data_IF_108199847758
#
_entry.id   IF_108199847758
#
_cell.length_a   1.000
_cell.length_b   1.000
_cell.length_c   1.000
_cell.angle_alpha   90.00
_cell.angle_beta   90.00
_cell.angle_gamma   90.00
#
_symmetry.space_group_name_H-M   'P 1'
#
loop_
_entity.id
_entity.type
_entity.pdbx_description
1 polymer ?
#
# COMPACT_ATOMS: atom_id res chain seq x y z
N UNK A 1 1.14 15.47 14.37
CA UNK A 1 1.16 14.07 14.22
C UNK A 1 -0.71 13.79 14.32
N UNK A 2 -0.39 12.51 13.28
CA UNK A 2 -1.66 11.84 13.09
C UNK A 2 -1.31 10.28 13.30
N UNK A 3 -2.16 10.05 14.06
CA UNK A 3 -2.22 8.28 14.32
C UNK A 3 -3.41 7.80 13.07
N UNK A 4 -2.90 6.94 12.87
CA UNK A 4 -4.04 6.27 12.15
C UNK A 4 -3.97 4.87 11.68
N UNK A 5 -5.31 4.01 11.62
CA UNK A 5 -5.57 2.39 11.91
C UNK A 5 -6.49 2.22 10.13
N UNK A 6 -5.91 0.93 9.78
CA UNK A 6 -6.78 0.30 9.14
C UNK A 6 -6.60 -1.28 8.90
N UNK A 7 -8.08 -1.41 8.52
CA UNK A 7 -8.23 -3.09 7.92
C UNK A 7 -8.16 -3.62 6.80
N UNK A 8 -7.59 -4.57 6.47
CA UNK A 8 -6.87 -5.03 5.35
C UNK A 8 -7.91 -6.30 5.22
N UNK A 9 -8.86 -6.46 3.96
CA UNK A 9 -9.17 -8.07 3.82
C UNK A 9 -9.00 -7.91 1.95
N UNK A 10 -8.95 -8.98 2.02
CA UNK A 10 -8.98 -9.45 0.22
C UNK A 10 -9.55 -11.08 0.33
N UNK A 11 -10.15 -11.04 -0.69
CA UNK A 11 -10.35 -12.13 -1.63
C UNK A 11 -9.63 -12.45 -2.61
N UNK A 12 -8.82 -13.96 -3.66
CA UNK A 12 -8.12 -14.00 -4.27
C UNK A 12 -8.34 -15.36 -5.14
N UNK A 13 -9.22 -15.54 -6.04
CA UNK A 13 -10.12 -16.69 -6.56
C UNK A 13 -8.22 -17.09 -7.92
N UNK A 14 -7.81 -18.61 -8.18
CA UNK A 14 -7.29 -19.25 -8.30
C UNK A 14 -7.89 -20.83 -8.97
N UNK A 15 -7.19 -20.87 -10.14
CA UNK A 15 -7.98 -22.33 -11.10
C UNK A 15 -8.43 -23.13 -9.77
N UNK A 16 -6.92 -23.36 -8.71
CA UNK A 16 -7.52 -24.43 -7.42
C UNK A 16 -7.26 -24.21 -6.55
N UNK A 17 -7.17 -22.46 -6.27
CA UNK A 17 -7.28 -22.29 -4.58
C UNK A 17 -7.86 -20.77 -4.58
N UNK A 18 -8.67 -20.66 -3.09
CA UNK A 18 -9.07 -19.94 -3.11
C UNK A 18 -8.50 -19.15 -2.12
N UNK A 19 -7.41 -18.21 -1.83
CA UNK A 19 -6.71 -17.03 -0.79
C UNK A 19 -7.59 -16.18 -0.31
N UNK A 20 -8.15 -16.20 1.26
CA UNK A 20 -8.58 -15.02 2.20
C UNK A 20 -7.72 -14.45 2.61
N UNK A 21 -7.44 -13.14 2.66
CA UNK A 21 -7.09 -12.40 3.46
C UNK A 21 -7.52 -11.65 4.60
N UNK A 22 -7.13 -11.10 5.79
CA UNK A 22 -7.56 -10.73 6.72
C UNK A 22 -6.71 -9.75 7.91
N UNK A 23 -6.82 -8.57 8.00
CA UNK A 23 -5.87 -7.96 9.34
C UNK A 23 -6.00 -6.72 9.56
N UNK A 24 -4.91 -6.04 10.12
CA UNK A 24 -5.24 -4.97 10.05
C UNK A 24 -3.88 -4.01 10.63
N UNK A 25 -3.50 -3.43 10.00
CA UNK A 25 -2.54 -2.34 10.75
C UNK A 25 -2.82 -0.84 11.43
N UNK A 26 -1.57 -0.39 11.84
CA UNK A 26 -1.43 0.93 12.51
C UNK A 26 -0.28 1.52 12.57
N UNK A 27 -0.21 3.06 12.50
CA UNK A 27 0.53 3.69 12.25
C UNK A 27 0.55 5.41 13.24
N UNK A 28 2.03 5.88 13.11
CA UNK A 28 2.30 7.31 13.38
C UNK A 28 2.57 7.89 11.84
N UNK A 29 1.51 9.24 11.43
CA UNK A 29 2.12 9.86 10.42
C UNK A 29 2.87 11.55 11.24
N UNK A 30 4.13 11.69 11.03
CA UNK A 30 4.51 13.15 11.58
C UNK A 30 4.58 13.56 9.95
N UNK A 31 4.36 14.47 10.15
CA UNK A 31 4.26 15.89 8.80
C UNK A 31 4.49 16.69 8.94
N UNK A 32 5.21 17.60 7.96
CA UNK A 32 5.60 19.37 8.28
C UNK A 32 5.33 20.03 6.84
N UNK A 33 4.55 21.27 6.85
CA UNK A 33 4.54 22.00 5.81
C UNK A 33 5.69 23.02 5.80
N UNK A 34 5.80 23.84 4.97
CA UNK A 34 6.49 25.33 4.77
C UNK A 34 6.38 25.57 3.41
N UNK A 35 5.17 26.40 3.43
CA UNK A 35 5.10 27.43 1.92
C UNK A 35 4.11 25.99 1.38
N UNK A 36 4.68 25.94 0.17
CA UNK A 36 4.64 24.82 -1.11
C UNK A 36 5.31 23.43 -0.61
N UNK A 37 6.07 23.49 -0.07
CA UNK A 37 6.47 21.96 0.37
C UNK A 37 5.93 21.61 1.37
N UNK A 38 5.83 20.04 0.96
CA UNK A 38 5.16 19.09 2.13
C UNK A 38 6.23 18.03 2.38
N UNK A 39 6.62 17.46 4.03
CA UNK A 39 6.81 16.34 3.70
C UNK A 39 6.52 15.38 4.98
N UNK A 40 6.08 14.36 4.72
CA UNK A 40 6.05 13.38 5.80
C UNK A 40 6.64 12.14 6.13
N UNK A 41 6.43 11.40 7.32
CA UNK A 41 7.28 10.40 7.55
C UNK A 41 6.16 9.29 8.22
N UNK A 42 6.18 8.20 8.03
CA UNK A 42 5.24 7.38 8.38
C UNK A 42 6.01 6.31 8.79
N UNK A 43 5.01 5.71 10.09
CA UNK A 43 6.08 4.39 10.91
C UNK A 43 4.97 3.60 11.19
N UNK A 44 4.78 2.24 10.93
CA UNK A 44 3.62 1.49 11.07
C UNK A 44 3.90 -0.22 11.27
N UNK A 45 3.22 -1.14 12.04
CA UNK A 45 3.01 -2.55 12.04
C UNK A 45 2.23 -2.86 11.62
N UNK A 46 1.79 -4.00 11.57
CA UNK A 46 0.52 -4.60 11.55
C UNK A 46 0.28 -6.24 11.80
N UNK A 47 -0.40 -7.02 11.56
CA UNK A 47 -0.57 -7.98 11.21
C UNK A 47 -1.81 -8.74 10.31
N UNK A 48 -1.38 -9.89 9.40
CA UNK A 48 -2.44 -10.22 8.88
C UNK A 48 -2.15 -11.80 8.76
N UNK A 49 -3.47 -12.41 8.88
CA UNK A 49 -4.10 -13.89 8.74
C UNK A 49 -4.49 -14.18 7.45
N UNK A 50 -3.79 -15.43 6.92
CA UNK A 50 -3.81 -15.69 5.54
C UNK A 50 -4.26 -17.05 5.26
N UNK A 51 -5.97 -17.10 4.89
CA UNK A 51 -6.18 -18.62 4.84
C UNK A 51 -6.16 -18.95 3.22
N UNK A 52 -5.63 -20.32 3.35
CA UNK A 52 -5.64 -20.54 1.69
C UNK A 52 -6.70 -22.11 1.78
N UNK A 53 -7.34 -21.73 0.74
CA UNK A 53 -8.32 -23.22 0.77
C UNK A 53 -7.68 -23.90 -0.71
N UNK A 54 -8.08 -24.92 -0.67
CA UNK A 54 -7.31 -26.09 -1.67
C UNK A 54 -8.54 -26.93 -1.96
N UNK A 55 -9.09 -27.81 -3.27
CA UNK A 55 -9.80 -29.10 -3.41
C UNK A 55 -9.75 -29.96 -2.09
N UNK A 56 -8.82 -29.98 -1.68
CA UNK A 56 -8.00 -30.98 -1.15
C UNK A 56 -7.98 -30.66 0.52
N UNK A 57 -7.90 -29.56 0.91
CA UNK A 57 -6.87 -28.99 2.25
C UNK A 57 -7.28 -27.58 2.16
N UNK A 58 -6.73 -27.36 3.45
CA UNK A 58 -6.59 -25.69 3.97
C UNK A 58 -5.46 -25.76 4.41
N UNK A 59 -4.62 -24.41 4.18
CA UNK A 59 -3.41 -23.85 4.88
C UNK A 59 -3.70 -22.46 6.05
N UNK A 60 -3.43 -22.42 6.84
CA UNK A 60 -3.63 -21.14 7.66
C UNK A 60 -2.56 -20.43 8.30
N UNK A 61 -2.06 -19.69 8.26
CA UNK A 61 -0.55 -18.92 8.66
C UNK A 61 -0.55 -17.37 8.70
N UNK A 62 0.25 -16.29 9.19
CA UNK A 62 -0.09 -15.15 9.73
C UNK A 62 1.17 -14.58 9.21
N UNK A 63 1.27 -13.22 8.70
CA UNK A 63 2.40 -12.11 8.15
C UNK A 63 2.34 -11.19 9.11
N UNK A 64 3.43 -10.82 10.29
CA UNK A 64 3.99 -9.97 10.66
C UNK A 64 4.48 -8.84 9.82
N UNK A 65 3.67 -7.37 9.67
CA UNK A 65 4.51 -6.65 9.14
C UNK A 65 4.44 -5.35 9.52
N UNK A 66 5.72 -4.73 9.46
CA UNK A 66 6.36 -3.13 9.91
C UNK A 66 6.90 -2.22 8.80
N UNK A 67 6.62 -1.19 8.85
CA UNK A 67 7.58 -0.41 7.63
C UNK A 67 7.49 1.11 8.20
N UNK A 68 8.55 1.97 7.60
CA UNK A 68 8.07 3.32 7.22
C UNK A 68 8.30 3.56 5.87
N UNK A 69 7.94 5.11 5.81
CA UNK A 69 7.96 5.78 4.58
C UNK A 69 8.21 6.99 4.69
N UNK A 70 8.97 7.37 3.64
CA UNK A 70 9.06 9.18 3.75
C UNK A 70 8.74 10.01 2.48
N UNK A 71 7.21 10.65 2.70
CA UNK A 71 7.19 11.02 1.17
C UNK A 71 7.55 12.95 1.51
N UNK A 72 7.65 13.27 -0.03
CA UNK A 72 8.43 14.47 -0.28
C UNK A 72 7.16 14.97 -1.55
N UNK A 73 6.68 16.18 -1.11
CA UNK A 73 5.93 16.89 -2.33
C UNK A 73 6.28 18.21 -2.26
N UNK A 74 5.84 18.85 -3.60
CA UNK A 74 6.03 20.40 -3.84
C UNK A 74 4.80 20.88 -5.05
N UNK A 75 3.92 21.66 -3.77
CA UNK A 75 2.84 22.02 -4.62
C UNK A 75 3.01 23.63 -5.59
N UNK A 76 2.97 23.25 -6.76
CA UNK A 76 2.86 23.96 -8.19
C UNK A 76 1.83 24.66 -8.00
N UNK A 77 1.28 25.74 -7.80
CA UNK A 77 0.03 26.60 -8.12
C UNK A 77 -0.16 26.66 -9.71
N UNK A 78 -0.68 26.31 -10.73
CA UNK A 78 -0.82 26.55 -12.62
C UNK A 78 -1.39 27.53 -12.62
N UNK A 79 -2.56 27.72 -11.86
CA UNK A 79 -3.92 29.08 -12.16
C UNK A 79 -4.17 28.98 -10.69
N UNK A 80 -5.36 29.84 -10.21
CA UNK A 80 -5.71 30.06 -8.88
C UNK A 80 -6.50 28.88 -8.38
N UNK A 81 -7.29 28.11 -9.30
CA UNK A 81 -8.00 26.40 -8.94
C UNK A 81 -6.91 25.71 -9.34
N UNK A 82 -5.51 25.38 -9.74
CA UNK A 82 -5.28 23.78 -10.64
C UNK A 82 -3.89 24.01 -9.73
N UNK A 83 -3.60 23.09 -9.22
CA UNK A 83 -2.52 22.54 -8.03
C UNK A 83 -1.57 20.92 -9.11
N UNK A 84 -0.18 21.37 -9.48
CA UNK A 84 0.25 20.13 -10.07
C UNK A 84 0.94 19.94 -8.91
N UNK A 85 1.27 18.61 -8.60
CA UNK A 85 1.75 18.32 -7.55
C UNK A 85 2.69 16.92 -7.55
N UNK A 86 4.28 17.25 -8.02
CA UNK A 86 5.01 16.50 -7.84
C UNK A 86 5.43 15.91 -6.96
N UNK A 87 5.84 14.72 -6.74
CA UNK A 87 5.67 13.71 -5.42
C UNK A 87 6.62 12.59 -5.43
N UNK A 88 7.51 12.66 -4.46
CA UNK A 88 8.23 11.19 -4.54
C UNK A 88 8.20 10.50 -2.80
N UNK A 89 8.14 9.23 -2.86
CA UNK A 89 7.74 8.77 -1.67
C UNK A 89 8.84 7.25 -1.95
N UNK A 90 9.71 6.84 -0.82
CA UNK A 90 10.61 5.89 -0.81
C UNK A 90 9.72 5.33 0.74
N UNK A 91 9.54 4.07 0.74
CA UNK A 91 9.17 3.00 1.32
C UNK A 91 9.96 2.02 1.76
N UNK A 92 10.32 1.51 3.10
CA UNK A 92 11.14 0.31 3.39
C UNK A 92 9.72 -1.09 3.88
N UNK A 93 9.20 -1.98 3.70
CA UNK A 93 8.88 -2.42 4.52
C UNK A 93 9.39 -4.03 5.09
N UNK A 94 9.08 -4.31 6.09
CA UNK A 94 9.13 -5.52 6.71
C UNK A 94 8.42 -6.99 6.66
N UNK A 95 8.41 -7.79 6.12
CA UNK A 95 7.05 -8.74 6.25
C UNK A 95 8.06 -9.83 6.69
N UNK A 96 7.27 -10.57 8.20
CA UNK A 96 7.46 -11.75 8.53
C UNK A 96 6.46 -13.36 8.28
N UNK A 97 6.42 -13.58 7.36
CA UNK A 97 5.75 -15.04 7.76
C UNK A 97 6.18 -15.82 8.64
N UNK A 98 4.85 -16.80 9.05
CA UNK A 98 4.62 -17.93 9.85
C UNK A 98 5.36 -19.23 9.29
N UNK A 99 5.81 -19.79 9.48
CA UNK A 99 6.33 -21.04 9.06
C UNK A 99 4.43 -21.62 9.26
N UNK A 100 4.81 -22.65 8.52
CA UNK A 100 3.28 -23.78 8.29
C UNK A 100 3.88 -25.25 8.10
N UNK A 101 3.04 -25.86 8.49
CA UNK A 101 2.93 -27.20 7.47
C UNK A 101 1.74 -27.42 6.92
N UNK A 102 2.02 -27.93 5.79
CA UNK A 102 0.44 -27.82 5.02
C UNK A 102 -0.18 -28.81 5.25
N UNK A 103 -1.81 -28.83 4.06
CA UNK A 103 -2.62 -30.11 4.67
C UNK A 103 -1.92 -30.73 3.84
N UNK A 104 -0.53 -31.27 3.00
CA UNK A 104 -0.13 -32.44 2.46
C UNK A 104 1.09 -32.99 3.59
N UNK A 105 1.50 -31.94 5.14
CA UNK A 105 2.47 -32.51 5.69
C UNK A 105 3.62 -32.04 5.31
N UNK A 106 3.52 -30.74 4.30
CA UNK A 106 5.29 -30.62 3.85
C UNK A 106 5.25 -29.37 4.43
N UNK A 107 6.60 -29.38 5.45
CA UNK A 107 7.31 -28.35 6.08
C UNK A 107 6.99 -26.91 5.29
N UNK A 108 6.83 -26.17 5.16
CA UNK A 108 7.22 -24.36 4.52
C UNK A 108 7.25 -23.42 5.13
N UNK A 109 8.88 -23.37 5.22
CA UNK A 109 9.54 -21.70 5.70
C UNK A 109 9.54 -21.28 5.05
N UNK A 110 9.20 -20.27 4.87
CA UNK A 110 9.25 -18.63 4.20
C UNK A 110 10.14 -17.55 4.98
N UNK A 111 11.10 -17.05 3.96
CA UNK A 111 11.92 -16.36 4.58
C UNK A 111 11.45 -14.46 5.00
N UNK A 112 11.84 -14.25 5.80
CA UNK A 112 11.87 -12.73 6.03
C UNK A 112 11.96 -11.68 4.66
N UNK A 113 11.24 -11.50 4.75
CA UNK A 113 10.58 -10.15 3.33
C UNK A 113 10.98 -8.59 3.71
N UNK A 114 11.98 -8.29 2.88
CA UNK A 114 12.42 -6.78 2.84
C UNK A 114 12.33 -6.10 1.64
N UNK A 115 11.48 -5.54 2.17
CA UNK A 115 11.45 -4.60 0.44
C UNK A 115 11.79 -3.11 0.66
N UNK A 116 12.07 -2.54 -0.25
CA UNK A 116 12.62 -0.84 -0.56
C UNK A 116 11.95 -0.45 -1.62
N UNK A 117 11.38 0.33 -1.41
CA UNK A 117 10.42 1.01 -2.95
C UNK A 117 10.76 2.56 -3.01
N UNK A 118 10.71 3.01 -4.49
CA UNK A 118 10.63 4.40 -4.40
C UNK A 118 9.41 4.46 -5.47
N UNK A 119 8.96 5.57 -5.52
CA UNK A 119 7.55 5.58 -6.20
C UNK A 119 7.67 7.32 -6.71
N UNK A 120 8.04 8.22 -7.57
CA UNK A 120 7.71 9.02 -7.88
C UNK A 120 6.48 9.03 -8.71
N UNK A 121 5.82 10.23 -8.35
CA UNK A 121 4.46 10.26 -9.18
C UNK A 121 4.40 12.06 -9.75
N UNK A 122 3.17 12.43 -10.55
CA UNK A 122 2.73 13.88 -10.10
C UNK A 122 0.66 13.87 -10.37
N UNK A 123 0.49 14.78 -9.38
CA UNK A 123 -0.99 14.69 -9.10
C UNK A 123 -1.36 16.03 -9.32
N UNK A 124 -2.36 16.48 -10.46
CA UNK A 124 -3.10 17.62 -10.44
C UNK A 124 -4.44 17.59 -10.14
N UNK A 125 -4.88 18.76 -8.93
CA UNK A 125 -6.00 18.73 -8.42
C UNK A 125 -6.97 19.99 -8.76
N UNK A 126 -7.31 19.93 -8.83
CA UNK A 126 -8.97 21.19 -9.02
C UNK A 126 -9.45 21.72 -7.73
N UNK A 127 -9.10 22.84 -7.66
CA UNK A 127 -9.52 23.21 -6.11
C UNK A 127 -10.87 24.44 -6.17
N UNK A 128 -11.84 23.85 -6.06
CA UNK A 128 -13.43 24.34 -5.65
C UNK A 128 -13.42 25.25 -4.58
N UNK A 129 -13.88 26.19 -4.58
CA UNK A 129 -13.99 27.07 -3.08
C UNK A 129 -14.74 26.71 -2.24
N UNK A 130 -15.83 25.52 -2.57
CA UNK A 130 -16.74 24.79 -1.85
C UNK A 130 -15.88 23.21 -0.67
N UNK A 131 -14.64 23.10 -1.00
CA UNK A 131 -13.62 22.13 -0.57
C UNK A 131 -13.62 20.81 -0.96
N UNK A 132 -14.67 21.08 -1.88
CA UNK A 132 -14.43 19.81 -3.28
C UNK A 132 -13.46 19.65 -3.83
N UNK A 133 -12.43 18.35 -4.32
CA UNK A 133 -10.74 19.08 -4.63
C UNK A 133 -11.08 17.62 -5.07
N UNK A 134 -11.38 17.53 -6.86
CA UNK A 134 -11.14 16.33 -7.60
C UNK A 134 -9.83 16.37 -8.33
N UNK A 135 -9.05 15.56 -8.01
CA UNK A 135 -7.48 14.75 -8.79
C UNK A 135 -7.76 13.96 -9.65
N UNK A 136 -6.76 13.85 -10.62
CA UNK A 136 -6.14 13.00 -11.48
C UNK A 136 -4.35 12.33 -10.66
N UNK A 137 -3.76 11.52 -10.74
CA UNK A 137 -2.67 11.25 -10.49
C UNK A 137 -2.04 10.13 -11.49
N UNK A 138 -0.61 9.99 -11.83
CA UNK A 138 0.00 9.01 -12.57
C UNK A 138 1.29 8.91 -12.09
N UNK A 139 1.88 7.83 -11.94
CA UNK A 139 3.53 7.37 -11.24
C UNK A 139 3.95 5.86 -11.81
N UNK A 140 4.92 5.97 -11.18
CA UNK A 140 5.35 4.50 -11.00
C UNK A 140 6.01 4.22 -9.65
N UNK A 141 5.71 2.78 -9.41
CA UNK A 141 6.72 2.14 -8.36
C UNK A 141 7.56 1.51 -8.84
N UNK A 142 8.99 1.68 -7.68
CA UNK A 142 10.03 0.23 -8.51
C UNK A 142 10.57 -0.09 -7.21
N UNK A 143 10.85 -1.25 -7.36
CA UNK A 143 11.45 -2.18 -6.46
C UNK A 143 12.79 -2.04 -6.62
N UNK A 144 12.99 -1.94 -5.00
CA UNK A 144 15.01 -1.75 -5.14
C UNK A 144 15.14 -3.36 -4.65
N UNK A 145 14.52 -3.17 -3.61
CA UNK A 145 14.89 -4.90 -2.80
C UNK A 145 13.71 -5.51 -2.64
N UNK A 146 13.29 -6.56 -3.04
CA UNK A 146 12.17 -7.32 -3.36
C UNK A 146 12.19 -8.75 -3.02
N UNK A 147 13.24 -9.28 -2.82
CA UNK A 147 13.85 -10.52 -2.91
C UNK A 147 12.65 -11.36 -2.03
N UNK A 148 11.84 -12.39 -2.61
CA UNK A 148 11.13 -13.13 -1.66
C UNK A 148 11.83 -15.11 -2.02
N UNK A 149 12.02 -15.35 -0.78
CA UNK A 149 12.53 -16.69 -0.74
C UNK A 149 11.51 -17.83 -0.03
N UNK A 150 11.71 -18.64 -0.33
CA UNK A 150 10.83 -19.99 0.33
C UNK A 150 11.28 -20.89 0.74
N UNK A 151 11.45 -21.95 0.92
CA UNK A 151 11.77 -23.42 1.41
C UNK A 151 10.94 -24.30 1.89
N UNK A 152 10.72 -25.52 0.92
CA UNK A 152 9.40 -26.17 1.19
C UNK A 152 10.41 -27.79 1.19
N UNK A 153 9.92 -28.67 2.30
CA UNK A 153 11.04 -29.61 2.71
C UNK A 153 12.74 -29.70 2.39
N UNK A 154 13.33 -28.35 3.23
CA UNK A 154 14.05 -28.72 2.79
C UNK A 154 14.95 -28.35 1.09
N UNK A 155 14.02 -27.80 0.62
CA UNK A 155 14.18 -27.56 -1.04
C UNK A 155 13.78 -25.76 -1.65
N UNK A 156 15.00 -25.40 -1.50
CA UNK A 156 14.85 -24.49 -2.00
C UNK A 156 13.95 -23.72 -3.00
N UNK A 157 12.83 -22.96 -3.15
CA UNK A 157 12.24 -22.40 -4.13
C UNK A 157 13.12 -20.97 -5.17
N UNK A 158 12.92 -21.42 -6.68
CA UNK A 158 13.31 -19.90 -7.31
C UNK A 158 13.28 -18.93 -6.54
N UNK A 159 13.82 -17.76 -6.22
CA UNK A 159 13.88 -16.78 -6.01
C UNK A 159 12.57 -15.49 -6.60
N UNK A 160 11.74 -14.71 -6.03
CA UNK A 160 10.54 -14.52 -6.89
C UNK A 160 10.99 -13.23 -6.53
N UNK A 161 11.08 -12.09 -8.04
CA UNK A 161 11.20 -10.47 -7.41
C UNK A 161 9.95 -9.94 -8.12
N UNK A 162 9.97 -8.30 -7.48
CA UNK A 162 8.90 -8.01 -7.64
C UNK A 162 9.33 -7.39 -9.33
N UNK A 163 8.84 -6.87 -10.34
CA UNK A 163 9.07 -5.97 -11.29
C UNK A 163 8.48 -4.03 -10.83
N UNK A 164 9.06 -3.48 -11.63
CA UNK A 164 8.13 -2.10 -11.96
C UNK A 164 6.76 -2.54 -12.07
N UNK A 165 6.07 -1.42 -11.59
CA UNK A 165 4.66 -1.25 -12.32
C UNK A 165 4.56 0.06 -12.59
N UNK A 166 3.75 0.66 -13.13
CA UNK A 166 3.03 2.09 -13.49
C UNK A 166 2.01 1.58 -12.77
N UNK A 167 1.43 3.42 -12.21
CA UNK A 167 0.15 3.66 -11.42
C UNK A 167 -0.58 4.75 -12.49
N UNK A 168 -1.84 4.90 -12.07
CA UNK A 168 -2.71 6.03 -12.85
C UNK A 168 -4.26 5.66 -12.12
N UNK A 169 -4.60 6.88 -11.94
CA UNK A 169 -5.92 6.82 -10.79
C UNK A 169 -6.25 8.33 -11.17
N UNK A 170 -7.37 8.24 -10.52
CA UNK A 170 -8.53 9.42 -10.00
C UNK A 170 -9.48 9.76 -8.89
N UNK A 171 -9.23 10.94 -8.15
CA UNK A 171 -9.86 11.14 -6.77
C UNK A 171 -10.88 12.25 -7.33
N UNK A 172 -11.38 12.04 -5.26
CA UNK A 172 -11.85 13.63 -4.93
C UNK A 172 -11.67 13.24 -3.91
N UNK A 173 -11.01 14.78 -2.96
CA UNK A 173 -10.89 14.59 -1.60
C UNK A 173 -11.58 16.01 -1.21
N UNK A 174 -12.68 16.04 -0.11
CA UNK A 174 -13.78 16.89 0.42
C UNK A 174 -12.75 16.94 1.66
N UNK A 175 -13.10 18.18 2.27
CA UNK A 175 -13.11 19.01 3.52
C UNK A 175 -14.61 18.76 3.92
N UNK A 176 -15.08 18.67 5.15
CA UNK A 176 -16.47 18.63 5.85
C UNK A 176 -15.84 19.02 7.12
N UNK A 177 -16.29 20.39 7.34
CA UNK A 177 -15.69 21.18 8.27
C UNK A 177 -14.30 21.31 8.26
N UNK A 178 -13.88 21.80 10.09
CA UNK A 178 -12.43 21.88 9.71
C UNK A 178 -11.74 20.95 10.45
N UNK A 179 -12.67 19.47 10.88
CA UNK A 179 -11.88 18.70 11.04
C UNK A 179 -12.02 17.61 10.62
N UNK A 180 -12.61 17.53 9.59
CA UNK A 180 -12.85 15.84 8.93
C UNK A 180 -12.39 16.04 7.37
N UNK A 181 -11.93 15.12 6.79
CA UNK A 181 -12.14 14.75 5.50
C UNK A 181 -11.74 13.52 4.80
N UNK A 182 -12.58 13.70 3.98
CA UNK A 182 -13.21 12.31 3.38
C UNK A 182 -12.50 12.25 1.64
N UNK A 183 -12.14 10.90 1.34
CA UNK A 183 -11.57 10.97 -0.13
C UNK A 183 -11.59 9.53 -0.62
N UNK A 184 -12.63 9.72 -1.83
CA UNK A 184 -12.41 8.40 -2.93
C UNK A 184 -11.43 8.41 -3.56
N UNK A 185 -10.42 7.27 -3.75
CA UNK A 185 -9.68 7.52 -5.67
C UNK A 185 -9.73 6.05 -5.76
N UNK A 186 -9.70 5.90 -7.07
CA UNK A 186 -9.33 4.79 -8.03
C UNK A 186 -8.15 4.69 -8.53
N UNK A 187 -7.58 3.42 -8.67
CA UNK A 187 -6.14 2.80 -9.23
C UNK A 187 -6.29 1.63 -10.03
N UNK A 188 -5.47 2.28 -11.20
CA UNK A 188 -5.50 1.46 -12.07
C UNK A 188 -3.99 1.23 -11.95
N UNK A 189 -3.26 0.04 -12.25
CA UNK A 189 -1.85 -0.45 -12.16
C UNK A 189 -1.78 -1.63 -13.34
N UNK A 190 -0.25 -1.34 -14.10
CA UNK A 190 0.42 -2.31 -14.89
C UNK A 190 1.42 -2.23 -15.24
N UNK A 191 1.83 -3.53 -15.49
CA UNK A 191 3.26 -3.34 -15.33
C UNK A 191 3.70 -5.25 -14.59
N UNK A 192 4.67 -4.79 -13.98
CA UNK A 192 5.26 -5.77 -12.90
C UNK A 192 3.90 -6.05 -11.65
N UNK A 193 3.14 -5.34 -11.78
CA UNK A 193 1.67 -5.35 -10.95
C UNK A 193 0.19 -5.20 -12.03
N UNK A 194 -0.78 -5.83 -11.68
CA UNK A 194 -1.67 -5.64 -13.01
C UNK A 194 -2.82 -5.73 -11.92
N UNK A 195 -3.76 -4.75 -12.06
CA UNK A 195 -5.01 -4.89 -11.55
C UNK A 195 -5.48 -3.26 -11.26
N UNK A 196 -6.99 -3.07 -10.73
CA UNK A 196 -7.12 -2.16 -10.63
C UNK A 196 -7.70 -1.98 -8.94
N UNK A 197 -7.64 -0.89 -8.18
CA UNK A 197 -8.05 -1.12 -6.86
C UNK A 197 -9.14 0.55 -6.97
N UNK A 198 -9.96 0.38 -5.54
CA UNK A 198 -10.76 1.58 -4.93
C UNK A 198 -10.14 1.64 -4.05
N UNK A 199 -10.33 2.88 -2.90
CA UNK A 199 -9.95 3.70 -1.73
C UNK A 199 -11.08 4.31 -0.97
N UNK A 200 -11.67 4.07 -0.23
CA UNK A 200 -12.40 5.21 0.69
C UNK A 200 -11.49 5.56 2.23
N UNK A 201 -10.83 6.72 2.38
CA UNK A 201 -10.69 7.06 3.32
C UNK A 201 -10.97 8.26 4.60
N UNK A 202 -11.54 8.16 5.70
CA UNK A 202 -12.08 9.43 6.16
C UNK A 202 -10.92 10.10 7.40
N UNK A 203 -10.32 10.95 7.46
CA UNK A 203 -9.34 11.36 7.97
C UNK A 203 -9.96 12.30 8.94
N UNK A 204 -10.04 12.36 10.56
CA UNK A 204 -10.70 13.09 11.65
C UNK A 204 -8.96 13.89 12.67
N UNK A 205 -9.14 15.28 12.26
CA UNK A 205 -8.45 16.15 13.39
C UNK A 205 -8.52 15.80 14.66
N UNK A 206 -7.51 15.57 15.38
CA UNK A 206 -8.02 15.32 16.72
C UNK A 206 -7.64 16.97 17.50
#
# INVERSE_FOLDING_TARGET
>A
PTIYGAYIGSSQQYVDSDMYQNGGYGGLLLSAYKKDFYAGWTINGGGLGVESKYNSGKDDYAIVTAGTALKLAYNWKLRDRFILQPNFTTAYTFLSPSNLVNFQSLDINQSQVNGLTIAPSVRLTYRNEEGFEPYIFGGCVIPIMSDIKANVDGVNLDKLTLNPWAQFGAGVRRRIKDRVTCFAETVIRTGGRTGWGFMLNIQIAI
#
